data_IF_069830217638
#
_entry.id   IF_069830217638
#
_cell.length_a   1.000
_cell.length_b   1.000
_cell.length_c   1.000
_cell.angle_alpha   90.00
_cell.angle_beta   90.00
_cell.angle_gamma   90.00
#
_symmetry.space_group_name_H-M   'P 1'
#
loop_
_entity.id
_entity.type
_entity.pdbx_description
1 polymer ?
#
# COMPACT_ATOMS: atom_id res chain seq x y z
N UNK A 1 5.70 -7.01 5.88
CA UNK A 1 6.41 -5.84 5.48
C UNK A 1 5.90 -4.86 5.33
N UNK A 2 6.88 -3.54 5.68
CA UNK A 2 6.75 -2.00 5.01
C UNK A 2 6.86 -1.93 4.00
N UNK A 3 6.50 -0.48 3.78
CA UNK A 3 6.32 0.23 2.29
C UNK A 3 6.52 1.93 2.62
N UNK A 4 7.74 2.01 2.32
CA UNK A 4 8.25 3.29 2.69
C UNK A 4 9.45 3.88 1.83
N UNK A 5 9.67 5.13 1.85
CA UNK A 5 10.46 6.23 1.25
C UNK A 5 11.88 6.53 2.73
N UNK A 6 11.52 6.25 3.50
CA UNK A 6 12.70 6.37 4.86
C UNK A 6 12.42 5.44 5.90
N UNK A 7 13.39 5.25 6.48
CA UNK A 7 12.75 4.25 8.00
C UNK A 7 12.65 5.15 8.68
N UNK A 8 12.03 5.17 9.68
CA UNK A 8 11.60 5.80 10.82
C UNK A 8 12.21 6.12 11.69
N UNK A 9 13.53 5.40 11.78
CA UNK A 9 14.52 6.59 12.50
C UNK A 9 15.16 7.68 11.92
N UNK A 10 15.52 7.90 10.65
CA UNK A 10 15.95 8.61 9.73
C UNK A 10 14.77 9.91 9.69
N UNK A 11 13.27 9.48 9.41
CA UNK A 11 12.17 10.28 9.82
C UNK A 11 12.24 11.01 11.09
N UNK A 12 12.19 10.51 12.01
CA UNK A 12 12.33 10.81 13.50
C UNK A 12 13.68 11.85 13.81
N UNK A 13 15.16 11.81 13.25
CA UNK A 13 15.62 12.20 13.16
C UNK A 13 15.58 13.83 12.61
N UNK A 14 14.75 13.58 11.05
CA UNK A 14 14.70 14.82 10.43
C UNK A 14 13.60 15.74 11.35
N UNK A 15 12.36 15.23 11.43
CA UNK A 15 11.24 15.91 11.93
C UNK A 15 11.14 16.30 13.56
N UNK A 16 11.66 15.50 14.29
CA UNK A 16 12.15 15.82 15.86
C UNK A 16 13.47 15.77 16.50
N UNK A 17 14.35 15.75 15.44
CA UNK A 17 15.81 15.85 15.55
C UNK A 17 16.26 15.01 16.89
N UNK A 18 15.51 13.80 16.86
CA UNK A 18 15.31 12.62 17.98
C UNK A 18 15.35 11.17 17.30
N UNK A 19 15.99 10.62 16.78
CA UNK A 19 16.43 9.33 16.54
C UNK A 19 15.60 8.42 17.64
N UNK A 20 14.86 8.72 18.44
CA UNK A 20 14.59 7.52 20.02
C UNK A 20 13.06 7.81 19.24
N UNK A 21 12.28 9.10 18.81
CA UNK A 21 10.68 8.94 18.45
C UNK A 21 10.59 8.12 17.33
N UNK A 22 11.28 6.61 17.33
CA UNK A 22 11.02 5.55 15.88
C UNK A 22 9.52 5.65 16.12
N UNK A 23 9.27 5.22 16.75
CA UNK A 23 7.67 4.75 16.86
C UNK A 23 6.45 5.75 16.42
N UNK A 24 6.17 7.45 16.87
CA UNK A 24 6.04 8.02 16.61
C UNK A 24 5.84 8.66 14.94
N UNK A 25 7.49 8.37 14.41
CA UNK A 25 7.72 8.46 13.27
C UNK A 25 7.15 7.47 12.27
N UNK A 26 7.14 5.87 12.50
CA UNK A 26 6.48 5.24 12.04
C UNK A 26 4.77 5.19 12.16
N UNK A 27 4.59 5.86 13.10
CA UNK A 27 2.79 6.09 13.14
C UNK A 27 2.47 7.05 12.15
N UNK A 28 3.29 8.33 11.88
CA UNK A 28 3.24 9.13 10.66
C UNK A 28 3.56 8.97 9.55
N UNK A 29 4.26 8.11 9.75
CA UNK A 29 4.86 7.77 8.38
C UNK A 29 3.80 6.87 7.18
N UNK A 30 3.12 5.33 8.23
CA UNK A 30 1.45 5.10 7.34
C UNK A 30 2.15 3.94 6.52
N UNK A 31 3.57 3.29 7.33
CA UNK A 31 4.17 1.95 6.43
C UNK A 31 3.51 1.00 6.25
N UNK A 32 2.63 0.26 7.30
CA UNK A 32 2.20 -0.97 7.42
C UNK A 32 1.29 -1.41 5.62
N UNK A 33 1.14 -2.80 6.23
CA UNK A 33 0.44 -3.45 4.84
C UNK A 33 -0.91 -2.65 5.18
N UNK A 34 -1.25 -3.07 6.58
CA UNK A 34 -3.30 -2.26 6.62
C UNK A 34 -3.31 -0.85 6.38
N UNK A 35 -2.06 0.16 6.36
CA UNK A 35 -1.99 1.46 5.63
C UNK A 35 -1.92 1.60 4.50
N UNK A 36 -1.41 0.70 3.29
CA UNK A 36 -1.31 0.62 2.24
C UNK A 36 -2.41 0.23 1.63
N UNK A 37 -3.41 -0.70 2.40
CA UNK A 37 -5.08 -0.81 1.48
C UNK A 37 -5.91 0.43 2.16
N UNK A 38 -5.85 0.91 3.30
CA UNK A 38 -6.70 2.17 3.42
C UNK A 38 -6.20 3.07 3.07
N UNK A 39 -4.98 3.15 2.36
CA UNK A 39 -4.58 4.62 1.19
C UNK A 39 -4.82 3.87 -0.18
N UNK A 40 -5.25 2.81 -0.48
CA UNK A 40 -5.73 2.34 -1.82
C UNK A 40 -4.25 2.51 -3.01
N UNK A 41 -3.19 2.17 -2.05
CA UNK A 41 -1.63 1.46 -2.25
C UNK A 41 -1.57 0.39 -2.87
N UNK A 42 -2.16 -0.75 -2.27
CA UNK A 42 -2.12 -1.96 -2.27
C UNK A 42 -4.00 -2.51 -2.10
N UNK A 43 -3.80 -3.56 -2.87
CA UNK A 43 -5.24 -4.09 -3.13
C UNK A 43 -5.83 -5.04 -2.15
N UNK A 44 -4.29 -5.70 -1.80
CA UNK A 44 -4.72 -6.78 -0.13
C UNK A 44 -3.93 -7.14 0.16
N UNK A 45 -3.91 -8.14 1.69
CA UNK A 45 -2.51 -8.35 2.13
C UNK A 45 -2.75 -9.49 2.46
N UNK A 46 -1.31 -10.47 1.93
CA UNK A 46 -0.71 -11.62 2.28
C UNK A 46 -0.70 -11.70 3.69
N UNK A 47 -0.60 -12.58 4.57
CA UNK A 47 0.03 -12.82 5.70
C UNK A 47 1.05 -13.26 5.67
N UNK A 48 2.20 -12.98 6.64
CA UNK A 48 3.60 -13.26 6.64
C UNK A 48 3.23 -14.64 7.90
N UNK A 49 4.36 -15.65 7.22
CA UNK A 49 4.56 -17.12 7.82
C UNK A 49 5.38 -17.77 7.89
N UNK A 50 6.47 -17.50 8.37
CA UNK A 50 7.70 -17.80 8.37
C UNK A 50 7.98 -18.75 9.06
N UNK A 51 7.36 -19.35 10.01
CA UNK A 51 6.86 -21.00 10.84
C UNK A 51 6.58 -21.82 9.60
N UNK A 52 6.13 -21.50 8.66
CA UNK A 52 5.49 -22.25 7.70
C UNK A 52 5.32 -21.52 6.60
N UNK A 53 7.05 -21.76 5.80
CA UNK A 53 7.18 -21.49 5.06
C UNK A 53 6.98 -21.65 3.64
N UNK A 54 6.40 -22.65 3.17
CA UNK A 54 5.26 -23.89 2.38
C UNK A 54 4.14 -23.35 2.43
N UNK A 55 3.26 -22.79 3.47
CA UNK A 55 2.39 -22.21 3.07
C UNK A 55 1.66 -21.23 3.05
N UNK A 56 3.02 -20.13 3.35
CA UNK A 56 3.04 -18.39 3.12
C UNK A 56 3.05 -19.07 1.86
N UNK A 57 4.23 -19.37 0.54
CA UNK A 57 4.06 -19.70 -0.67
C UNK A 57 3.09 -20.10 -1.67
N UNK A 58 2.14 -20.96 -0.72
CA UNK A 58 1.20 -21.65 -1.45
C UNK A 58 -0.01 -20.67 -1.61
N UNK A 59 0.12 -19.94 -0.45
CA UNK A 59 -0.97 -18.78 0.01
C UNK A 59 -0.74 -18.28 -1.60
N UNK A 60 0.09 -16.99 -1.24
CA UNK A 60 1.01 -16.64 -2.45
C UNK A 60 0.47 -16.84 -3.75
N UNK A 61 0.85 -18.16 -4.33
CA UNK A 61 0.90 -18.38 -5.22
C UNK A 61 -0.95 -18.73 -5.33
N UNK A 62 -1.97 -18.79 -4.70
CA UNK A 62 -3.13 -18.32 -4.92
C UNK A 62 -3.89 -17.46 -5.38
N UNK A 63 -3.17 -16.57 -4.43
CA UNK A 63 -3.69 -15.06 -4.52
C UNK A 63 -3.32 -14.42 -5.96
N UNK A 64 -1.91 -14.87 -6.69
CA UNK A 64 -1.23 -14.08 -7.99
C UNK A 64 -1.89 -15.08 -8.78
N UNK A 65 -2.06 -16.56 -8.36
CA UNK A 65 -3.29 -17.11 -9.90
C UNK A 65 -4.61 -16.32 -10.17
N UNK A 66 -5.01 -16.01 -8.85
CA UNK A 66 -6.38 -15.48 -8.99
C UNK A 66 -6.41 -14.18 -9.61
N UNK A 67 -5.24 -13.57 -9.41
CA UNK A 67 -5.23 -11.67 -9.87
C UNK A 67 -5.00 -12.29 -11.61
N UNK A 68 -3.89 -12.85 -11.71
CA UNK A 68 -3.65 -13.54 -13.09
C UNK A 68 -4.48 -13.35 -14.32
N UNK A 69 -5.73 -14.58 -13.57
CA UNK A 69 -6.88 -15.18 -14.24
C UNK A 69 -7.94 -13.72 -14.40
N UNK A 70 -8.08 -12.70 -13.64
CA UNK A 70 -8.59 -11.98 -13.43
C UNK A 70 -8.40 -10.75 -14.51
N UNK A 71 -7.33 -10.26 -14.30
CA UNK A 71 -6.72 -9.34 -15.16
C UNK A 71 -6.39 -10.25 -17.20
N UNK A 72 -6.24 -11.22 -16.93
CA UNK A 72 -6.35 -12.02 -18.41
C UNK A 72 -7.52 -12.28 -19.23
N UNK A 73 -8.16 -11.92 -18.10
CA UNK A 73 -9.75 -11.48 -18.87
C UNK A 73 -10.04 -10.39 -19.22
N UNK A 74 -9.37 -9.39 -19.26
CA UNK A 74 -9.57 -8.32 -19.55
C UNK A 74 -9.05 -7.87 -20.74
N UNK A 75 -9.81 -6.99 -21.69
CA UNK A 75 -9.05 -6.16 -22.54
C UNK A 75 -8.06 -5.56 -22.60
N UNK A 76 -7.06 -5.21 -23.64
CA UNK A 76 -5.66 -4.10 -23.45
C UNK A 76 -6.26 -3.18 -22.59
N UNK A 77 -7.41 -2.37 -23.54
CA UNK A 77 -7.83 -1.13 -23.40
C UNK A 77 -8.13 -0.81 -21.85
N UNK A 78 -9.12 -2.11 -21.58
CA UNK A 78 -9.92 -2.33 -20.45
C UNK A 78 -8.40 -2.37 -19.01
N UNK A 79 -7.82 -2.60 -19.06
CA UNK A 79 -6.26 -3.15 -18.85
C UNK A 79 -5.88 -1.70 -18.01
N UNK A 80 -5.66 -1.01 -19.37
CA UNK A 80 -5.06 0.17 -19.17
C UNK A 80 -5.85 1.73 -18.26
N UNK A 81 -7.01 1.40 -18.92
CA UNK A 81 -8.26 2.15 -18.18
C UNK A 81 -8.36 2.40 -16.58
N UNK A 82 -7.86 0.39 -16.41
CA UNK A 82 -8.18 0.06 -14.46
C UNK A 82 -6.75 0.66 -14.02
N UNK A 83 -5.89 0.28 -14.61
CA UNK A 83 -3.98 1.20 -14.36
C UNK A 83 -4.44 2.38 -13.79
N UNK A 84 -4.27 3.48 -15.28
CA UNK A 84 -5.07 4.48 -14.91
C UNK A 84 -5.71 5.41 -13.78
N UNK A 85 -7.29 4.64 -13.51
CA UNK A 85 -7.57 4.57 -12.29
C UNK A 85 -7.29 4.21 -11.24
N UNK A 86 -6.94 3.49 -10.77
CA UNK A 86 -5.57 2.61 -9.97
C UNK A 86 -4.72 3.99 -9.34
N UNK A 87 -4.24 4.48 -10.25
CA UNK A 87 -2.94 5.46 -9.95
C UNK A 87 -3.50 6.91 -9.55
N UNK A 88 -4.87 6.73 -10.12
CA UNK A 88 -5.40 7.95 -10.09
C UNK A 88 -6.48 8.15 -8.49
N UNK A 89 -6.75 7.15 -7.94
CA UNK A 89 -7.62 6.88 -6.73
C UNK A 89 -5.94 6.89 -5.75
N UNK A 90 -4.90 7.00 -5.90
CA UNK A 90 -3.78 7.17 -4.46
C UNK A 90 -3.83 8.64 -4.67
N UNK A 91 -3.85 9.08 -3.24
CA UNK A 91 -3.83 10.24 -2.71
C UNK A 91 -4.61 10.75 -1.67
N UNK A 92 -5.14 11.15 -0.63
CA UNK A 92 -5.77 11.92 0.11
C UNK A 92 -4.84 13.23 0.30
N UNK A 93 -5.90 14.46 0.77
CA UNK A 93 -4.92 15.52 0.90
C UNK A 93 -5.98 16.46 1.78
N UNK A 94 -5.61 17.47 2.58
CA UNK A 94 -6.56 18.26 3.35
C UNK A 94 -6.54 19.93 2.44
N UNK A 95 -7.68 20.18 1.93
CA UNK A 95 -7.76 21.64 1.80
C UNK A 95 -8.69 22.63 1.95
N UNK A 96 -8.50 23.34 2.78
CA UNK A 96 -9.37 24.73 3.34
C UNK A 96 -9.84 23.89 4.49
N UNK A 97 -9.35 22.86 5.50
CA UNK A 97 -10.45 21.79 6.54
C UNK A 97 -10.85 21.20 5.75
N UNK A 98 -11.40 20.33 4.48
CA UNK A 98 -11.87 19.55 3.98
C UNK A 98 -10.82 18.93 3.22
N UNK A 99 -11.35 17.64 3.68
CA UNK A 99 -10.39 16.31 2.67
C UNK A 99 -11.21 16.17 1.33
N UNK A 100 -9.84 15.90 0.54
CA UNK A 100 -9.74 16.13 -0.82
C UNK A 100 -9.60 14.40 -1.40
N UNK A 101 -10.57 14.00 -1.91
CA UNK A 101 -9.96 12.41 -2.89
C UNK A 101 -10.52 12.28 -4.33
N UNK A 102 -9.70 11.40 -5.12
CA UNK A 102 -10.17 12.11 -6.35
C UNK A 102 -10.95 10.76 -6.49
N UNK A 103 -12.20 11.49 -7.29
CA UNK A 103 -13.24 10.66 -7.49
C UNK A 103 -13.14 10.67 -8.97
N UNK A 104 -13.70 9.45 -9.29
CA UNK A 104 -13.79 8.50 -10.89
C UNK A 104 -15.45 9.17 -11.44
N UNK A 105 -15.37 9.73 -12.24
CA UNK A 105 -16.31 9.99 -13.47
C UNK A 105 -16.54 8.93 -14.65
#
# INVERSE_FOLDING_TARGET
>A
AVYSVISPEGCASILWKDSGRVADAAQCLHITAADMVDLHVAEGIIPENFADFPQMCAAMTVQLTMDLDELCALTPEELLEQRYRRYRRIGVYEENGSIVRFTEH
#
